data_IF_908141658133
#
_entry.id   IF_908141658133
#
_cell.length_a   1.000
_cell.length_b   1.000
_cell.length_c   1.000
_cell.angle_alpha   90.00
_cell.angle_beta   90.00
_cell.angle_gamma   90.00
#
_symmetry.space_group_name_H-M   'P 1'
#
loop_
_entity.id
_entity.type
_entity.pdbx_description
1 polymer ?
#
# COMPACT_ATOMS: atom_id res chain seq x y z
N UNK A 1 -0.04 -9.27 13.94
CA UNK A 1 -0.15 -8.12 12.84
C UNK A 1 0.80 -8.24 11.20
N UNK A 2 2.09 -7.74 11.65
CA UNK A 2 2.51 -7.92 10.22
C UNK A 2 2.38 -8.87 9.41
N UNK A 3 2.20 -10.26 9.68
CA UNK A 3 1.81 -11.65 8.84
C UNK A 3 0.41 -11.31 8.08
N UNK A 4 -0.42 -10.15 8.88
CA UNK A 4 -1.66 -10.17 7.73
C UNK A 4 -1.72 -9.01 6.57
N UNK A 5 -0.48 -8.12 7.05
CA UNK A 5 -0.15 -7.20 5.53
C UNK A 5 0.25 -8.25 4.56
N UNK A 6 1.13 -9.13 4.71
CA UNK A 6 1.81 -9.70 3.80
C UNK A 6 0.68 -10.19 2.78
N UNK A 7 1.21 -9.68 1.52
CA UNK A 7 0.64 -10.55 0.59
C UNK A 7 0.44 -9.28 -0.57
N UNK A 8 -0.55 -9.05 -1.56
CA UNK A 8 -1.22 -8.47 -2.44
C UNK A 8 -2.11 -7.77 -2.32
N UNK A 9 -2.01 -6.97 -2.68
CA UNK A 9 -3.06 -5.95 -2.44
C UNK A 9 -3.64 -4.71 -3.71
N UNK A 10 -4.68 -4.96 -4.35
CA UNK A 10 -5.18 -3.53 -5.29
C UNK A 10 -6.30 -2.61 -4.88
N UNK A 11 -6.48 -1.07 -5.61
CA UNK A 11 -7.59 -0.99 -4.95
C UNK A 11 -8.92 -1.51 -4.96
N UNK A 12 -9.49 -1.04 -3.69
CA UNK A 12 -11.26 -1.14 -4.12
C UNK A 12 -11.82 -0.83 -5.15
N UNK A 13 -12.60 -1.10 -6.33
CA UNK A 13 -12.96 -0.68 -6.97
C UNK A 13 -14.12 0.50 -6.57
N UNK A 14 -14.59 0.32 -5.43
CA UNK A 14 -15.62 0.95 -4.69
C UNK A 14 -14.62 2.74 -4.77
N UNK A 15 -13.71 2.77 -4.31
CA UNK A 15 -13.10 3.53 -3.34
C UNK A 15 -12.11 4.43 -4.56
N UNK A 16 -13.17 5.26 -5.30
CA UNK A 16 -13.18 5.88 -6.59
C UNK A 16 -11.86 7.50 -5.98
N UNK A 17 -12.17 7.83 -5.43
CA UNK A 17 -11.60 8.98 -4.90
C UNK A 17 -10.18 8.82 -4.02
N UNK A 18 -9.70 7.79 -3.88
CA UNK A 18 -8.61 7.54 -3.92
C UNK A 18 -7.44 6.89 -5.23
N UNK A 19 -8.75 6.25 -5.82
CA UNK A 19 -7.64 5.97 -7.08
C UNK A 19 -7.76 7.34 -8.78
N UNK A 20 -8.59 8.48 -7.82
CA UNK A 20 -8.42 9.78 -8.64
C UNK A 20 -7.13 10.44 -8.10
N UNK A 21 -6.80 10.53 -6.68
CA UNK A 21 -5.82 10.86 -6.01
C UNK A 21 -4.21 10.32 -6.24
N UNK A 22 -4.57 8.49 -6.29
CA UNK A 22 -2.92 7.91 -6.30
C UNK A 22 -3.07 7.33 -7.25
N UNK A 23 -4.14 7.63 -8.27
CA UNK A 23 -4.34 6.37 -9.97
C UNK A 23 -3.83 4.93 -9.02
N UNK A 24 -4.37 3.41 -9.75
CA UNK A 24 -4.68 2.57 -9.73
C UNK A 24 -3.34 1.90 -9.42
N UNK A 25 -3.06 1.09 -7.85
CA UNK A 25 -2.60 0.84 -7.20
C UNK A 25 -2.62 -0.02 -7.33
N UNK A 26 -1.38 -1.26 -6.89
CA UNK A 26 -0.83 -2.14 -6.70
C UNK A 26 0.05 -2.39 -5.73
N UNK A 27 0.13 -2.88 -4.28
CA UNK A 27 0.75 -3.18 -3.28
C UNK A 27 1.54 -4.00 -3.01
N UNK A 28 2.62 -5.13 -3.36
CA UNK A 28 2.94 -6.13 -2.11
C UNK A 28 3.76 -6.32 -1.27
N UNK A 29 3.21 -6.60 -0.33
CA UNK A 29 4.04 -6.49 1.35
C UNK A 29 4.91 -7.83 1.29
N UNK A 30 6.24 -8.08 1.36
CA UNK A 30 7.16 -9.26 1.48
C UNK A 30 7.51 -9.57 3.13
N UNK A 31 7.66 -10.72 3.32
CA UNK A 31 7.94 -11.17 4.79
C UNK A 31 9.62 -10.33 5.58
N UNK A 32 9.71 -10.09 4.24
CA UNK A 32 11.39 -9.26 4.33
C UNK A 32 11.42 -7.76 4.66
N UNK A 33 10.53 -7.40 5.16
CA UNK A 33 9.99 -6.06 4.98
C UNK A 33 10.56 -5.30 3.77
N UNK A 34 9.84 -5.40 2.50
CA UNK A 34 10.08 -4.98 0.87
C UNK A 34 8.52 -5.08 1.21
N UNK A 35 8.51 -3.86 0.19
CA UNK A 35 6.90 -2.93 -0.43
C UNK A 35 7.08 -2.53 -2.11
N UNK A 36 6.50 -3.41 -2.93
CA UNK A 36 6.84 -3.17 -4.16
C UNK A 36 5.39 -2.52 -4.13
N UNK A 37 5.68 -1.46 -4.49
CA UNK A 37 4.22 0.08 -4.80
C UNK A 37 4.22 -0.36 -6.54
N UNK A 38 3.65 -0.09 -6.95
CA UNK A 38 3.44 -0.08 -8.58
C UNK A 38 1.92 0.95 -8.52
N UNK A 39 1.96 1.81 -9.77
CA UNK A 39 1.13 2.92 -10.38
C UNK A 39 0.80 2.43 -11.70
N UNK A 40 -0.73 1.92 -12.02
CA UNK A 40 -0.98 1.61 -13.26
C UNK A 40 -1.65 2.66 -13.87
N UNK A 41 -1.08 2.84 -14.72
CA UNK A 41 -1.40 4.33 -15.90
C UNK A 41 -1.21 3.90 -17.14
N UNK A 42 -2.61 4.07 -17.89
CA UNK A 42 -2.38 4.04 -19.75
C UNK A 42 -1.62 2.46 -20.07
N UNK A 43 -1.89 1.60 -19.47
CA UNK A 43 -1.39 0.45 -19.63
C UNK A 43 0.41 0.19 -19.07
N UNK A 44 0.91 1.47 -18.61
CA UNK A 44 2.25 1.48 -18.09
C UNK A 44 2.10 1.27 -16.50
N UNK A 45 2.81 0.36 -16.34
CA UNK A 45 3.52 0.09 -14.89
C UNK A 45 4.79 0.98 -13.89
N UNK A 46 4.63 1.67 -13.31
CA UNK A 46 5.47 2.57 -12.48
C UNK A 46 5.49 1.88 -11.57
N UNK A 47 7.01 1.35 -11.21
CA UNK A 47 7.25 0.55 -10.09
C UNK A 47 8.39 1.45 -8.70
N UNK A 48 8.04 1.10 -7.65
CA UNK A 48 8.61 1.88 -6.88
C UNK A 48 8.86 0.49 -5.85
N UNK A 49 10.17 0.62 -5.25
CA UNK A 49 10.94 -0.48 -4.64
C UNK A 49 11.34 0.17 -2.73
N UNK A 50 10.35 -0.35 -1.98
CA UNK A 50 10.14 0.06 -0.83
C UNK A 50 11.05 -0.61 0.45
N UNK A 51 11.01 0.08 1.31
CA UNK A 51 11.16 -0.71 2.58
C UNK A 51 9.70 -0.39 3.50
N UNK A 52 9.70 -1.48 4.69
CA UNK A 52 8.58 -1.02 5.54
C UNK A 52 8.54 -1.68 7.06
N UNK A 53 8.19 -0.58 7.54
CA UNK A 53 8.00 -1.71 9.21
C UNK A 53 7.01 -0.76 9.96
N UNK A 54 6.53 -2.16 10.70
CA UNK A 54 4.96 -1.49 11.59
C UNK A 54 5.26 -1.17 12.59
N UNK A 55 4.77 0.16 13.43
CA UNK A 55 4.79 0.78 14.60
C UNK A 55 3.40 0.34 15.13
N UNK A 56 2.86 -0.53 15.55
CA UNK A 56 1.36 -0.66 16.31
C UNK A 56 0.61 -0.18 14.72
N UNK A 57 -0.43 0.50 15.04
CA UNK A 57 -1.08 0.77 13.86
C UNK A 57 -0.74 1.64 12.63
N UNK A 58 0.47 1.73 12.69
CA UNK A 58 1.62 3.05 11.96
C UNK A 58 2.30 1.85 11.28
N UNK A 59 1.93 1.64 9.68
CA UNK A 59 3.00 1.79 8.45
C UNK A 59 4.17 2.93 7.97
N UNK A 60 4.97 2.64 8.24
CA UNK A 60 6.20 3.54 8.05
C UNK A 60 7.13 3.17 6.88
N UNK A 61 6.84 4.01 5.53
CA UNK A 61 7.53 3.46 4.69
C UNK A 61 8.67 4.04 4.28
N UNK A 62 9.97 3.71 3.37
CA UNK A 62 11.01 4.51 3.55
C UNK A 62 11.59 4.07 1.77
N UNK A 63 11.64 4.91 0.68
CA UNK A 63 12.52 4.76 -0.26
C UNK A 63 13.79 4.60 -0.33
N UNK A 64 14.88 3.92 -0.36
CA UNK A 64 15.88 4.00 -0.11
C UNK A 64 17.14 4.57 -1.08
N UNK A 65 16.35 4.45 -2.29
CA UNK A 65 17.16 5.20 -3.81
C UNK A 65 16.88 6.69 -3.72
N UNK A 66 15.72 7.18 -2.51
CA UNK A 66 15.26 8.26 -2.72
C UNK A 66 14.78 8.90 -0.83
N UNK A 67 15.81 8.35 0.43
CA UNK A 67 15.28 8.29 1.09
C UNK A 67 14.63 9.50 2.15
N UNK A 68 13.32 9.22 2.40
CA UNK A 68 11.91 10.12 2.85
C UNK A 68 11.48 9.04 3.84
N UNK A 69 11.14 8.91 4.60
CA UNK A 69 10.02 7.84 5.93
C UNK A 69 8.79 8.92 5.49
N UNK A 70 7.57 8.03 5.04
CA UNK A 70 6.69 8.67 5.17
C UNK A 70 5.89 7.22 6.07
N UNK A 71 4.40 7.81 6.62
CA UNK A 71 4.16 7.58 7.39
C UNK A 71 1.93 7.61 6.96
N UNK A 72 1.88 6.29 7.29
CA UNK A 72 -0.08 5.88 7.03
C UNK A 72 -0.06 5.22 8.33
N UNK A 73 -1.15 5.56 8.95
CA UNK A 73 -2.30 5.03 9.74
C UNK A 73 -2.53 3.53 8.78
N UNK A 74 -2.78 2.10 9.52
CA UNK A 74 -3.18 1.12 8.77
C UNK A 74 -4.67 0.53 9.21
N UNK A 75 -5.57 -0.01 8.86
CA UNK A 75 -5.62 -1.53 9.60
C UNK A 75 -6.38 -2.20 8.99
N UNK A 76 -6.32 -3.78 8.65
CA UNK A 76 -6.94 -4.66 8.60
C UNK A 76 -7.74 -5.60 8.80
N UNK A 77 -8.89 -5.80 8.28
CA UNK A 77 -10.37 -6.41 8.47
C UNK A 77 -10.08 -7.29 7.17
N UNK A 78 -10.14 -8.57 8.18
CA UNK A 78 -10.41 -9.58 6.59
C UNK A 78 -9.32 -9.83 5.37
N UNK A 79 -10.13 -9.57 4.22
CA UNK A 79 -9.21 -8.71 2.83
C UNK A 79 -9.36 -7.35 2.63
N UNK A 80 -9.29 -6.55 3.35
CA UNK A 80 -9.73 -5.27 3.37
C UNK A 80 -8.63 -4.28 3.87
N UNK A 81 -8.21 -4.24 3.42
CA UNK A 81 -6.44 -3.01 4.12
C UNK A 81 -7.14 -1.33 3.44
N UNK A 82 -6.77 -0.99 4.81
CA UNK A 82 -7.27 0.67 4.99
C UNK A 82 -5.81 1.26 5.46
N UNK A 83 -5.62 2.60 4.49
CA UNK A 83 -4.65 3.07 4.74
C UNK A 83 -5.14 4.78 4.94
N UNK A 84 -4.81 5.60 5.77
CA UNK A 84 -4.93 6.94 5.80
C UNK A 84 -3.63 7.34 5.48
N UNK A 85 -3.43 8.20 4.63
CA UNK A 85 -1.85 8.91 4.32
C UNK A 85 -2.57 10.66 4.16
N UNK A 86 -1.63 11.53 4.86
CA UNK A 86 -1.43 12.75 5.02
C UNK A 86 -3.79 13.27 4.98
N UNK A 87 -3.84 12.37 5.50
CA UNK A 87 -5.74 12.74 5.86
C UNK A 87 -6.43 12.00 5.01
N UNK A 88 -6.12 11.16 3.96
CA UNK A 88 -6.47 11.04 2.78
C UNK A 88 -6.99 9.22 3.49
N UNK A 89 -7.94 8.68 3.20
CA UNK A 89 -8.37 7.30 3.41
C UNK A 89 -8.18 6.52 1.97
N UNK A 90 -7.60 5.41 2.22
CA UNK A 90 -7.55 4.14 0.46
C UNK A 90 -8.05 3.35 1.37
N UNK A 91 -8.49 2.71 0.49
CA UNK A 91 -8.96 1.00 0.63
C UNK A 91 -8.33 0.15 -0.58
N UNK A 92 -8.06 -0.97 -0.05
CA UNK A 92 -7.04 -2.19 -0.93
C UNK A 92 -8.50 -3.28 -0.97
N UNK A 93 -7.77 -4.23 -1.74
CA UNK A 93 -8.53 -5.70 -1.67
C UNK A 93 -7.62 -6.44 -1.79
N UNK A 94 -7.42 -7.80 -0.91
CA UNK A 94 -6.48 -8.84 -0.91
C UNK A 94 -6.23 -9.48 -2.58
N UNK A 95 -5.34 -9.68 -2.92
CA UNK A 95 -5.18 -10.55 -3.72
C UNK A 95 -5.55 -11.93 -4.23
N UNK A 96 -6.22 -12.58 -4.17
CA UNK A 96 -5.77 -13.96 -3.58
C UNK A 96 -5.17 -14.82 -4.80
N UNK A 97 -4.12 -15.86 -4.91
CA UNK A 97 -3.56 -16.23 -6.12
C UNK A 97 -4.03 -17.95 -5.93
#
# INVERSE_FOLDING_TARGET
MQNKLIGIWENDPADRTSIEVYGNVRMEFKNNGELIYSIIENEREQKMLLRYIIDGNTLITDQPSHPEKMRSEFSIDDDILELTFDGIRSRYLRVII
#
